data_IF_039107326368
#
_entry.id   IF_039107326368
#
_cell.length_a   1.000
_cell.length_b   1.000
_cell.length_c   1.000
_cell.angle_alpha   90.00
_cell.angle_beta   90.00
_cell.angle_gamma   90.00
#
_symmetry.space_group_name_H-M   'P 1'
#
loop_
_entity.id
_entity.type
_entity.pdbx_description
1 polymer ?
#
# COMPACT_ATOMS: atom_id res chain seq x y z
N UNK A 1 -16.88 0.90 -1.26
CA UNK A 1 -16.03 1.83 -0.29
C UNK A 1 -14.66 2.55 -1.38
N UNK A 2 -14.52 3.34 -0.77
CA UNK A 2 -13.70 4.80 -1.48
C UNK A 2 -12.11 4.01 -1.58
N UNK A 3 -11.36 3.73 -2.49
CA UNK A 3 -9.93 3.00 -1.83
C UNK A 3 -9.27 4.09 -2.64
N UNK A 4 -8.90 5.28 -1.82
CA UNK A 4 -7.55 6.20 -2.14
C UNK A 4 -6.71 5.62 -1.78
N UNK A 5 -5.97 4.70 -2.39
CA UNK A 5 -4.62 4.22 -2.52
C UNK A 5 -3.38 5.24 -2.82
N UNK A 6 -3.03 5.79 -1.53
CA UNK A 6 -2.12 7.05 -1.42
C UNK A 6 -0.58 6.71 -1.24
N UNK A 7 0.20 6.47 -2.34
CA UNK A 7 1.55 6.79 -2.01
C UNK A 7 1.99 8.14 -2.82
N UNK A 8 3.20 8.71 -1.81
CA UNK A 8 3.50 9.89 -1.81
C UNK A 8 5.21 9.89 -1.31
N UNK A 9 5.65 10.91 -2.54
CA UNK A 9 7.55 10.72 -3.06
C UNK A 9 8.14 11.87 -1.16
N UNK A 10 7.52 12.21 -0.26
CA UNK A 10 7.85 13.15 -0.04
C UNK A 10 8.07 12.73 1.81
N UNK A 11 9.12 12.49 2.31
CA UNK A 11 9.47 12.10 3.71
C UNK A 11 9.11 13.19 4.49
N UNK A 12 8.11 13.69 4.48
CA UNK A 12 8.65 14.84 5.14
C UNK A 12 6.50 15.85 5.59
N UNK A 13 6.60 15.57 6.90
CA UNK A 13 5.18 15.42 7.60
C UNK A 13 4.61 17.30 6.92
N UNK A 14 5.34 18.28 6.94
CA UNK A 14 4.75 19.36 6.94
C UNK A 14 3.87 19.69 4.95
N UNK A 15 4.94 19.31 4.05
CA UNK A 15 4.66 18.99 2.99
C UNK A 15 2.98 18.49 2.51
N UNK A 16 3.00 17.13 3.50
CA UNK A 16 1.53 16.76 3.67
C UNK A 16 0.73 17.27 3.87
N UNK A 17 1.00 17.69 5.23
CA UNK A 17 -0.72 18.46 5.61
C UNK A 17 -1.00 19.88 5.10
N UNK A 18 0.38 20.17 4.46
CA UNK A 18 -0.05 21.55 3.59
C UNK A 18 -0.55 21.88 2.15
N UNK A 19 -0.47 20.34 1.67
CA UNK A 19 -1.25 19.54 0.51
C UNK A 19 -2.88 19.25 0.99
N UNK A 20 -2.95 19.02 2.13
CA UNK A 20 -4.42 18.95 2.89
C UNK A 20 -4.99 17.76 2.31
N UNK A 21 -4.40 17.09 1.32
CA UNK A 21 -4.89 15.20 0.56
C UNK A 21 -5.05 14.53 1.42
N UNK A 22 -4.40 14.10 2.62
CA UNK A 22 -4.94 13.23 3.35
C UNK A 22 -5.61 13.81 4.98
N UNK A 23 -5.69 14.65 4.89
CA UNK A 23 -6.40 15.52 6.01
C UNK A 23 -8.21 15.80 5.55
N UNK A 24 -8.10 15.46 4.24
CA UNK A 24 -9.53 15.43 3.66
C UNK A 24 -9.96 14.13 3.75
N UNK A 25 -9.53 13.26 3.76
CA UNK A 25 -10.21 11.99 4.21
C UNK A 25 -10.71 11.40 5.57
N UNK A 26 -11.75 10.50 5.50
CA UNK A 26 -12.81 10.53 6.53
C UNK A 26 -12.76 8.86 6.70
N UNK A 27 -12.80 8.60 8.32
CA UNK A 27 -13.16 7.58 8.90
C UNK A 27 -13.81 6.28 7.78
N UNK A 28 -14.64 6.65 6.69
CA UNK A 28 -14.80 5.44 5.50
C UNK A 28 -13.67 5.03 4.51
N UNK A 29 -13.03 6.22 4.90
CA UNK A 29 -12.00 5.56 3.71
C UNK A 29 -10.59 4.61 4.11
N UNK A 30 -10.18 4.08 3.72
CA UNK A 30 -9.06 3.12 3.55
C UNK A 30 -7.61 3.22 2.99
N UNK A 31 -6.56 3.67 3.47
CA UNK A 31 -5.18 4.08 3.30
C UNK A 31 -4.55 2.89 3.38
N UNK A 32 -3.86 2.39 2.36
CA UNK A 32 -3.34 1.54 1.99
C UNK A 32 -1.42 2.05 1.63
N UNK A 33 -0.55 1.73 2.29
CA UNK A 33 0.76 2.40 2.20
C UNK A 33 1.76 1.68 2.51
N UNK A 34 3.08 1.64 2.13
CA UNK A 34 4.26 1.32 3.01
C UNK A 34 4.45 2.29 3.96
N UNK A 35 5.46 1.37 5.11
CA UNK A 35 5.72 1.89 6.17
C UNK A 35 5.74 3.37 6.52
N UNK A 36 5.15 3.76 6.55
CA UNK A 36 5.16 5.32 6.99
C UNK A 36 4.75 5.65 8.21
N UNK A 37 5.04 6.14 8.96
CA UNK A 37 4.61 6.40 10.01
C UNK A 37 3.99 7.97 10.81
N UNK A 38 3.91 8.58 9.99
CA UNK A 38 3.44 9.55 9.62
C UNK A 38 1.65 9.32 9.32
N UNK A 39 1.43 8.39 8.88
CA UNK A 39 -0.05 7.86 8.16
C UNK A 39 -0.83 7.78 9.73
N UNK A 40 -0.34 7.60 11.11
CA UNK A 40 -1.02 7.23 12.04
C UNK A 40 -0.66 8.65 12.95
N UNK A 41 -0.94 9.55 12.37
CA UNK A 41 -0.77 11.13 13.24
C UNK A 41 -2.36 10.87 13.86
N UNK A 42 -2.96 11.93 14.64
CA UNK A 42 -3.95 12.18 15.20
C UNK A 42 -4.95 13.11 14.52
N UNK A 43 -4.13 14.06 13.56
CA UNK A 43 -4.63 14.71 12.07
C UNK A 43 -5.33 13.90 11.30
N UNK A 44 -5.36 12.45 11.34
CA UNK A 44 -5.94 12.03 9.90
C UNK A 44 -6.81 10.83 10.50
N UNK A 45 -8.38 10.47 10.12
CA UNK A 45 -9.65 9.96 10.05
C UNK A 45 -9.64 8.72 9.67
N UNK A 46 -8.69 8.52 8.89
CA UNK A 46 -8.76 7.22 7.86
C UNK A 46 -8.28 5.65 8.55
N UNK A 47 -8.51 4.33 8.02
CA UNK A 47 -8.02 3.22 8.37
C UNK A 47 -6.93 3.18 7.08
N UNK A 48 -5.97 3.00 8.48
CA UNK A 48 -4.47 2.28 7.90
C UNK A 48 -4.19 1.20 7.61
N UNK A 49 -3.88 0.72 6.67
CA UNK A 49 -3.09 -0.68 5.86
C UNK A 49 -2.23 -0.82 5.48
N UNK A 50 -0.93 -1.50 5.84
CA UNK A 50 0.22 -1.46 5.54
C UNK A 50 0.35 -2.88 4.44
N UNK A 51 1.25 -1.99 3.36
CA UNK A 51 1.66 -2.88 1.94
C UNK A 51 2.29 -4.60 2.50
N UNK A 52 2.02 -5.04 2.29
CA UNK A 52 2.81 -6.46 2.49
C UNK A 52 3.64 -6.48 1.81
N UNK A 53 3.14 -6.21 -0.06
CA UNK A 53 4.71 -6.34 -0.63
C UNK A 53 5.70 -5.90 -0.80
N UNK A 54 6.47 -4.48 0.39
CA UNK A 54 7.19 -4.40 1.11
C UNK A 54 7.57 -5.29 2.07
N UNK A 55 6.79 -5.45 3.04
CA UNK A 55 6.92 -6.55 3.96
C UNK A 55 7.53 -7.93 3.63
N UNK A 56 6.86 -8.28 2.31
CA UNK A 56 7.63 -9.70 1.74
C UNK A 56 9.46 -9.11 1.31
N UNK A 57 9.82 -7.75 0.77
CA UNK A 57 10.66 -7.78 0.65
C UNK A 57 12.22 -7.33 1.55
N UNK A 58 11.24 -6.72 2.46
CA UNK A 58 12.43 -6.42 3.96
C UNK A 58 12.12 -8.18 4.58
N UNK A 59 11.69 -9.30 4.97
CA UNK A 59 11.33 -10.47 4.92
C UNK A 59 12.85 -11.27 4.18
N UNK A 60 12.28 -10.73 3.09
CA UNK A 60 13.57 -11.35 2.20
C UNK A 60 14.60 -10.79 1.96
N UNK A 61 15.34 -9.70 2.68
CA UNK A 61 16.48 -8.92 2.92
C UNK A 61 16.54 -9.38 4.18
N UNK A 62 16.08 -9.77 5.15
CA UNK A 62 16.25 -10.18 6.20
C UNK A 62 16.67 -11.63 6.22
N UNK A 63 16.49 -12.98 5.38
CA UNK A 63 16.78 -14.42 5.37
C UNK A 63 18.01 -13.66 4.53
N UNK A 64 18.71 -12.82 3.41
CA UNK A 64 19.84 -12.57 2.75
C UNK A 64 20.57 -12.15 3.60
N UNK A 65 20.12 -11.43 4.67
CA UNK A 65 21.59 -10.76 4.99
C UNK A 65 22.11 -11.76 7.26
N UNK A 66 20.55 -11.69 7.87
CA UNK A 66 21.27 -13.06 8.91
C UNK A 66 20.71 -14.44 8.47
N UNK A 67 20.40 -14.91 7.71
CA UNK A 67 19.89 -16.19 7.38
C UNK A 67 18.91 -17.35 8.71
N UNK A 68 18.55 -16.08 9.18
CA UNK A 68 17.26 -16.25 10.06
C UNK A 68 15.78 -17.04 9.45
N UNK A 69 15.54 -18.14 9.72
CA UNK A 69 14.51 -19.21 9.41
C UNK A 69 13.48 -18.37 9.46
N UNK A 70 12.85 -17.57 10.58
CA UNK A 70 11.39 -17.69 10.76
C UNK A 70 11.22 -16.21 9.74
N UNK A 71 12.20 -15.61 9.19
CA UNK A 71 11.82 -14.54 8.22
C UNK A 71 11.19 -15.07 6.90
N UNK A 72 11.73 -16.27 6.44
CA UNK A 72 11.25 -17.00 5.18
C UNK A 72 10.21 -17.89 5.58
N UNK A 73 10.15 -18.39 6.50
CA UNK A 73 9.08 -19.12 6.96
C UNK A 73 7.70 -17.99 7.03
N UNK A 74 7.76 -17.08 7.51
CA UNK A 74 7.07 -16.30 7.72
C UNK A 74 6.64 -15.31 5.98
N UNK A 75 7.65 -15.59 4.79
CA UNK A 75 7.18 -14.66 3.78
C UNK A 75 6.18 -15.87 3.28
N UNK A 76 6.60 -16.95 3.46
CA UNK A 76 5.89 -18.74 2.79
C UNK A 76 4.19 -18.00 3.03
N UNK A 77 4.56 -18.30 4.85
CA UNK A 77 2.90 -18.24 5.37
C UNK A 77 2.15 -16.75 5.50
N UNK A 78 2.76 -16.19 4.83
CA UNK A 78 1.88 -14.71 4.28
C UNK A 78 1.52 -15.28 2.52
N UNK A 79 2.34 -15.78 2.20
CA UNK A 79 2.15 -15.89 0.52
C UNK A 79 0.97 -16.74 -0.08
N UNK A 80 1.46 -18.28 1.23
CA UNK A 80 0.26 -18.67 0.88
C UNK A 80 -1.03 -18.76 1.08
N UNK A 81 -0.86 -17.86 2.33
CA UNK A 81 -2.87 -17.51 2.85
C UNK A 81 -3.30 -16.42 1.78
N UNK A 82 -2.54 -15.42 1.31
CA UNK A 82 -2.60 -14.78 -0.06
C UNK A 82 -3.16 -15.52 -1.03
N UNK A 83 -2.20 -16.93 -1.40
CA UNK A 83 -2.72 -17.63 -2.42
C UNK A 83 -4.20 -17.88 -2.22
N UNK A 84 -4.27 -18.78 -1.31
CA UNK A 84 -5.34 -19.39 -0.47
C UNK A 84 -6.89 -18.11 -0.82
N UNK A 85 -6.81 -17.38 -0.72
CA UNK A 85 -7.38 -15.95 -0.52
C UNK A 85 -8.13 -15.92 -1.72
N UNK A 86 -7.34 -15.85 -2.85
CA UNK A 86 -6.95 -15.65 -4.40
C UNK A 86 -8.10 -16.66 -4.37
N UNK A 87 -7.82 -17.78 -4.35
CA UNK A 87 -8.41 -19.45 -4.35
C UNK A 87 -10.14 -19.23 -4.08
N UNK A 88 -10.02 -18.78 -2.88
CA UNK A 88 -11.76 -18.32 -2.48
C UNK A 88 -12.56 -17.42 -3.11
N UNK A 89 -11.56 -16.40 -3.52
CA UNK A 89 -12.85 -15.17 -4.10
C UNK A 89 -12.63 -15.93 -5.35
N UNK A 90 -11.93 -16.44 -6.00
CA UNK A 90 -12.12 -17.20 -7.65
C UNK A 90 -13.23 -18.29 -7.23
N UNK A 91 -13.76 -18.79 -6.08
CA UNK A 91 -14.96 -19.68 -6.23
C UNK A 91 -16.05 -19.03 -5.03
N UNK A 92 -16.39 -17.94 -5.17
CA UNK A 92 -17.46 -16.76 -4.58
C UNK A 92 -17.26 -16.87 -3.25
N UNK A 93 -16.23 -17.11 -2.62
CA UNK A 93 -15.82 -16.73 -1.34
C UNK A 93 -15.50 -15.42 -0.81
N UNK A 94 -16.15 -14.87 -0.22
CA UNK A 94 -14.84 -13.42 0.70
C UNK A 94 -14.78 -13.01 1.57
N UNK A 95 -14.36 -14.77 2.48
CA UNK A 95 -13.93 -14.96 3.80
C UNK A 95 -13.28 -15.68 3.96
N UNK A 96 -12.07 -15.96 5.10
CA UNK A 96 -11.29 -16.57 5.75
C UNK A 96 -12.54 -17.66 6.98
N UNK A 97 -12.73 -19.00 6.94
CA UNK A 97 -12.97 -19.77 8.00
C UNK A 97 -12.33 -19.23 9.42
N UNK A 98 -13.10 -19.33 9.83
CA UNK A 98 -12.58 -18.89 11.42
C UNK A 98 -11.36 -19.50 12.25
N UNK A 99 -11.64 -20.68 11.48
CA UNK A 99 -10.27 -21.95 11.77
C UNK A 99 -9.05 -21.34 10.64
N UNK A 100 -9.31 -20.76 9.67
CA UNK A 100 -8.05 -20.41 8.92
C UNK A 100 -7.41 -19.21 9.19
N UNK A 101 -8.80 -18.03 9.45
CA UNK A 101 -8.19 -17.05 10.13
C UNK A 101 -7.00 -17.12 11.45
N UNK A 102 -7.76 -18.04 12.40
CA UNK A 102 -7.27 -18.19 13.60
C UNK A 102 -5.89 -18.57 13.53
N UNK A 103 -5.74 -20.07 12.62
CA UNK A 103 -4.16 -20.65 12.29
C UNK A 103 -3.50 -19.42 11.51
N UNK A 104 -3.64 -18.22 10.95
CA UNK A 104 -3.18 -17.40 10.42
C UNK A 104 -2.21 -16.81 11.43
N UNK A 105 -2.88 -16.16 12.26
CA UNK A 105 -2.43 -15.44 13.53
C UNK A 105 -1.95 -16.28 14.41
N UNK A 106 -2.11 -17.68 14.58
CA UNK A 106 -1.54 -18.34 15.60
C UNK A 106 -0.04 -18.54 15.17
N UNK A 107 0.01 -19.24 14.03
CA UNK A 107 1.40 -19.66 13.02
C UNK A 107 1.88 -17.74 13.11
N UNK A 108 1.61 -17.03 12.86
CA UNK A 108 2.12 -15.32 13.05
C UNK A 108 2.96 -15.31 14.36
N UNK A 109 1.97 -15.13 15.22
CA UNK A 109 2.25 -15.36 16.68
C UNK A 109 3.80 -16.03 16.92
N UNK A 110 3.88 -17.25 16.63
CA UNK A 110 4.89 -18.27 16.69
C UNK A 110 6.26 -17.98 15.92
N UNK A 111 6.04 -17.52 14.61
CA UNK A 111 7.40 -16.91 13.87
C UNK A 111 7.67 -16.06 14.38
N UNK A 112 7.08 -15.03 15.14
CA UNK A 112 7.43 -13.64 15.50
C UNK A 112 8.18 -13.92 16.96
N UNK A 113 7.83 -15.14 17.52
CA UNK A 113 9.07 -15.20 19.10
C UNK A 113 9.83 -16.19 18.31
N UNK A 114 10.14 -16.90 17.32
CA UNK A 114 10.84 -17.38 17.16
C UNK A 114 12.08 -16.27 16.54
N UNK A 115 11.78 -15.75 15.59
CA UNK A 115 12.50 -14.43 15.40
C UNK A 115 13.09 -13.24 16.24
N UNK A 116 11.88 -13.36 17.42
CA UNK A 116 12.62 -12.44 18.64
C UNK A 116 13.74 -13.30 19.25
N UNK A 117 13.73 -14.70 19.44
CA UNK A 117 14.53 -15.44 20.24
C UNK A 117 16.42 -15.45 19.17
N UNK A 118 15.49 -15.54 17.81
CA UNK A 118 16.76 -15.88 16.57
C UNK A 118 18.10 -14.92 16.55
N UNK A 119 17.37 -13.28 16.81
CA UNK A 119 17.65 -12.33 16.76
C UNK A 119 18.28 -11.56 17.41
N UNK A 120 17.76 -11.94 18.61
CA UNK A 120 18.61 -11.52 20.12
C UNK A 120 20.05 -12.76 20.67
N UNK A 121 20.29 -13.52 19.58
CA UNK A 121 21.02 -14.41 19.62
C UNK A 121 22.52 -14.21 18.85
N UNK A 122 21.72 -13.66 17.46
CA UNK A 122 22.95 -12.52 16.59
C UNK A 122 24.05 -11.45 17.39
N UNK A 123 25.00 -11.60 16.74
CA UNK A 123 25.86 -11.48 17.08
C UNK A 123 26.72 -10.03 16.14
N UNK A 124 25.55 -10.03 15.11
CA UNK A 124 25.87 -8.90 13.72
C UNK A 124 24.88 -7.89 14.16
N UNK A 125 25.57 -7.09 14.62
CA UNK A 125 25.42 -5.53 15.15
C UNK A 125 24.17 -4.67 14.09
N UNK A 126 25.00 -4.77 13.34
CA UNK A 126 24.10 -3.81 11.62
C UNK A 126 22.84 -4.23 11.41
N UNK A 127 22.92 -6.05 11.15
CA UNK A 127 21.81 -6.41 10.44
C UNK A 127 20.31 -7.02 11.70
N UNK A 128 21.04 -7.57 12.85
CA UNK A 128 20.53 -7.59 13.35
C UNK A 128 19.52 -6.67 14.00
N UNK A 129 20.34 -5.20 14.34
CA UNK A 129 19.65 -4.06 14.23
C UNK A 129 18.54 -3.80 13.06
N UNK A 130 19.06 -4.32 11.89
CA UNK A 130 17.72 -3.90 11.38
C UNK A 130 16.37 -5.09 11.49
N UNK A 131 16.97 -6.33 11.42
CA UNK A 131 15.92 -7.02 11.76
C UNK A 131 14.72 -6.66 13.32
N UNK A 132 15.88 -6.49 13.95
CA UNK A 132 15.09 -5.63 14.90
C UNK A 132 13.94 -5.07 14.98
N UNK A 133 14.26 -3.71 13.92
CA UNK A 133 13.50 -2.68 13.27
C UNK A 133 11.91 -3.20 12.91
N UNK A 134 12.00 -4.34 12.00
CA UNK A 134 11.15 -5.14 11.48
C UNK A 134 10.12 -5.75 12.57
N UNK A 135 10.54 -6.57 13.23
CA UNK A 135 10.40 -7.43 14.53
C UNK A 135 9.27 -6.72 15.85
N UNK A 136 9.97 -5.42 15.65
CA UNK A 136 9.52 -4.40 16.47
C UNK A 136 7.85 -3.58 15.81
N UNK A 137 8.38 -3.62 14.21
CA UNK A 137 6.87 -2.84 13.60
C UNK A 137 6.17 -3.80 13.67
N UNK A 138 6.51 -5.40 13.15
CA UNK A 138 5.29 -6.19 13.04
C UNK A 138 4.62 -6.45 13.94
N UNK A 139 5.04 -5.97 15.19
CA UNK A 139 4.46 -5.95 16.56
C UNK A 139 3.41 -5.32 16.74
N UNK A 140 4.15 -3.65 16.54
CA UNK A 140 3.86 -2.99 16.76
C UNK A 140 2.50 -2.65 15.79
N UNK A 141 2.80 -2.93 14.36
CA UNK A 141 1.78 -2.78 12.91
C UNK A 141 0.60 -3.81 12.76
N UNK A 142 0.50 -4.90 13.37
CA UNK A 142 0.38 -6.51 13.05
C UNK A 142 -1.56 -6.67 12.89
N UNK A 143 -2.67 -5.53 13.15
CA UNK A 143 -3.36 -5.44 13.27
C UNK A 143 -3.16 -4.27 11.80
N UNK A 144 -2.57 -3.65 10.85
CA UNK A 144 -2.91 -2.82 9.68
C UNK A 144 -1.70 -3.66 8.63
N UNK A 145 -1.11 -4.82 9.36
CA UNK A 145 -0.45 -5.51 8.15
C UNK A 145 -1.55 -6.81 7.78
N UNK A 146 -2.32 -7.17 8.51
CA UNK A 146 -2.99 -8.32 8.17
C UNK A 146 -3.99 -8.78 8.45
N UNK A 147 -5.08 -6.99 8.21
CA UNK A 147 -6.51 -6.02 8.31
C UNK A 147 -7.48 -7.20 7.09
N UNK A 148 -6.21 -8.06 6.01
CA UNK A 148 -6.47 -8.43 4.70
C UNK A 148 -6.67 -9.51 4.96
N UNK A 149 -6.73 -10.27 6.27
CA UNK A 149 -7.16 -11.90 6.23
C UNK A 149 -8.46 -11.38 7.06
N UNK A 150 -8.47 -10.68 7.43
CA UNK A 150 -9.97 -10.38 8.24
C UNK A 150 -11.26 -9.78 7.34
N UNK A 151 -10.92 -8.92 6.70
CA UNK A 151 -11.65 -8.55 5.60
C UNK A 151 -10.49 -8.41 3.89
N UNK A 152 -11.80 -9.06 3.19
CA UNK A 152 -11.20 -9.34 1.51
C UNK A 152 -11.36 -8.24 0.84
N UNK A 153 -12.02 -7.24 1.54
CA UNK A 153 -12.19 -5.76 0.85
C UNK A 153 -10.85 -5.25 1.19
N UNK A 154 -10.19 -5.64 2.32
CA UNK A 154 -9.17 -4.68 2.28
C UNK A 154 -7.80 -5.32 0.87
N UNK A 155 -7.25 -4.50 0.18
CA UNK A 155 -6.34 -4.74 -0.61
C UNK A 155 -4.86 -5.43 0.57
N UNK A 156 -4.07 -6.56 -0.34
CA UNK A 156 -3.11 -6.78 0.66
C UNK A 156 -1.37 -6.10 -0.45
N UNK A 157 -1.80 -5.12 -1.24
CA UNK A 157 -0.45 -4.06 -1.16
C UNK A 157 -1.27 -2.72 -2.29
N UNK A 158 -0.38 -1.76 -2.17
CA UNK A 158 -0.39 -0.35 -2.21
C UNK A 158 -0.05 -0.59 -4.42
N UNK A 159 0.07 -1.38 -4.77
CA UNK A 159 1.01 -2.18 -6.16
C UNK A 159 0.15 -1.07 -7.75
N UNK A 160 -1.55 -1.58 -7.26
CA UNK A 160 -1.49 -0.32 -8.31
C UNK A 160 -1.24 1.20 -8.36
N UNK A 161 -0.97 1.75 -7.24
CA UNK A 161 -0.40 3.54 -6.63
C UNK A 161 0.89 3.38 -7.12
N UNK A 162 1.62 2.45 -6.58
CA UNK A 162 2.85 2.33 -6.92
C UNK A 162 2.89 2.08 -8.72
N UNK A 163 2.05 1.71 -9.05
CA UNK A 163 2.38 1.72 -10.66
C UNK A 163 2.19 2.65 -10.88
N UNK A 164 0.86 3.05 -11.30
CA UNK A 164 0.47 4.33 -11.59
C UNK A 164 1.52 5.71 -11.11
N UNK A 165 1.96 6.00 -9.90
CA UNK A 165 3.23 6.75 -9.67
C UNK A 165 5.04 6.29 -10.81
N UNK A 166 4.99 5.16 -11.89
CA UNK A 166 6.38 4.57 -11.74
C UNK A 166 6.36 5.48 -13.35
N UNK A 167 4.97 5.95 -14.05
CA UNK A 167 5.93 7.00 -14.92
C UNK A 167 6.39 8.26 -14.52
N UNK A 168 6.13 9.04 -13.62
CA UNK A 168 6.32 10.25 -12.88
C UNK A 168 7.84 10.21 -12.74
N UNK A 169 8.00 9.40 -11.93
CA UNK A 169 9.47 8.93 -11.37
C UNK A 169 10.70 8.45 -12.53
N UNK A 170 9.80 7.88 -13.46
CA UNK A 170 10.91 8.11 -14.87
C UNK A 170 10.71 8.85 -15.60
N UNK A 171 9.43 9.97 -15.78
CA UNK A 171 10.02 11.34 -16.32
C UNK A 171 11.00 12.05 -15.50
N UNK A 172 11.17 11.77 -14.15
CA UNK A 172 12.43 12.71 -13.44
C UNK A 172 13.86 12.37 -13.72
N UNK A 173 13.69 11.51 -13.99
CA UNK A 173 15.51 10.68 -14.46
C UNK A 173 15.97 10.59 -15.51
N UNK A 174 15.18 11.18 -16.51
CA UNK A 174 15.35 10.73 -17.96
C UNK A 174 16.21 12.48 -18.43
N UNK A 175 16.74 12.37 -19.41
CA UNK A 175 16.83 13.87 -19.99
C UNK A 175 16.20 14.38 -21.08
N UNK A 176 15.38 15.77 -20.56
CA UNK A 176 14.17 15.94 -20.62
C UNK A 176 13.24 16.13 -19.07
N UNK A 177 13.36 16.30 -18.31
CA UNK A 177 12.92 16.01 -16.99
C UNK A 177 12.35 17.54 -16.62
N UNK A 178 11.46 17.94 -16.26
CA UNK A 178 10.68 18.66 -15.47
C UNK A 178 11.75 19.67 -15.53
N UNK A 179 11.55 20.91 -16.21
CA UNK A 179 12.18 22.28 -16.13
C UNK A 179 12.21 23.33 -14.86
N UNK A 180 11.00 23.22 -14.86
CA UNK A 180 10.20 24.46 -13.87
C UNK A 180 8.84 23.18 -13.11
N UNK A 181 8.55 23.73 -11.31
CA UNK A 181 7.90 23.34 -11.10
C UNK A 181 6.32 23.50 -11.85
N UNK A 182 5.84 24.08 -12.81
CA UNK A 182 4.81 24.22 -13.31
C UNK A 182 4.66 23.28 -14.25
N UNK A 183 6.02 23.16 -15.05
CA UNK A 183 5.64 21.31 -15.79
C UNK A 183 5.12 20.81 -14.65
N UNK A 184 5.65 20.40 -14.08
CA UNK A 184 5.29 19.24 -12.67
C UNK A 184 3.92 19.25 -12.44
N UNK A 185 3.71 20.53 -12.36
CA UNK A 185 2.03 20.53 -12.01
C UNK A 185 1.44 20.31 -12.94
N UNK A 186 1.43 20.88 -14.04
CA UNK A 186 0.93 20.45 -15.09
C UNK A 186 0.36 18.91 -15.91
N UNK A 187 1.70 18.80 -15.69
CA UNK A 187 1.59 17.04 -15.69
C UNK A 187 1.00 15.91 -14.85
N UNK A 188 1.01 16.60 -13.43
CA UNK A 188 0.60 16.44 -12.61
C UNK A 188 -1.11 16.22 -12.29
N UNK A 189 -1.44 17.12 -13.02
CA UNK A 189 -2.62 17.64 -12.90
C UNK A 189 -3.97 16.84 -14.33
N UNK A 190 -2.61 16.82 -15.43
CA UNK A 190 -3.43 15.84 -16.48
C UNK A 190 -3.55 14.56 -16.07
N UNK A 191 -2.21 13.99 -15.51
CA UNK A 191 -2.49 12.67 -15.04
C UNK A 191 -2.93 12.45 -13.78
N UNK A 192 -3.32 12.95 -13.07
CA UNK A 192 -5.00 12.79 -11.48
C UNK A 192 -5.88 13.02 -12.69
N UNK A 193 -6.30 13.85 -13.48
CA UNK A 193 -7.44 13.80 -13.96
C UNK A 193 -7.82 12.15 -15.21
N UNK A 194 -6.52 12.26 -15.95
CA UNK A 194 -6.79 10.65 -17.18
C UNK A 194 -6.84 9.57 -15.98
N UNK A 195 -6.09 9.41 -15.09
CA UNK A 195 -6.20 8.35 -14.28
C UNK A 195 -7.13 7.77 -13.42
N UNK A 196 -7.84 8.93 -12.95
CA UNK A 196 -9.25 9.25 -12.32
C UNK A 196 -10.56 8.71 -13.33
N UNK A 197 -10.39 8.98 -14.57
CA UNK A 197 -11.09 8.82 -15.35
C UNK A 197 -11.29 7.27 -16.49
N UNK A 198 -9.90 6.70 -15.96
CA UNK A 198 -9.96 5.33 -16.52
C UNK A 198 -10.00 4.69 -15.15
N UNK A 199 -9.72 5.02 -14.15
CA UNK A 199 -10.33 4.29 -13.19
C UNK A 199 -11.52 3.78 -12.64
N UNK A 200 -12.57 4.59 -13.66
CA UNK A 200 -13.95 4.88 -12.94
C UNK A 200 -14.54 4.61 -14.86
N UNK A 201 -14.15 3.87 -15.44
CA UNK A 201 -14.36 2.85 -16.48
C UNK A 201 -14.77 4.08 -17.81
N UNK A 202 -14.21 5.23 -17.48
CA UNK A 202 -14.28 5.94 -19.12
C UNK A 202 -13.40 6.12 -19.67
N UNK A 203 -13.31 6.26 -21.14
CA UNK A 203 -12.39 6.30 -22.41
C UNK A 203 -11.36 7.80 -22.06
N UNK A 204 -10.68 7.39 -22.00
CA UNK A 204 -9.28 8.16 -21.65
C UNK A 204 -9.03 9.27 -22.78
N UNK A 205 -9.53 8.65 -24.18
CA UNK A 205 -9.30 10.05 -25.25
C UNK A 205 -10.64 10.64 -25.43
N UNK A 206 -11.92 10.35 -24.94
CA UNK A 206 -12.66 11.11 -24.87
C UNK A 206 -12.57 12.17 -23.77
N UNK A 207 -12.24 11.73 -22.49
CA UNK A 207 -11.99 12.48 -21.15
C UNK A 207 -10.98 13.93 -21.65
N UNK A 208 -10.01 13.02 -22.61
CA UNK A 208 -9.08 14.19 -23.05
C UNK A 208 -9.93 15.27 -24.02
N UNK A 209 -10.83 14.71 -24.80
CA UNK A 209 -11.46 15.36 -25.62
C UNK A 209 -12.29 16.98 -25.03
N UNK A 210 -13.09 16.18 -24.22
CA UNK A 210 -13.81 16.92 -23.39
C UNK A 210 -12.89 17.96 -22.89
N UNK A 211 -11.57 17.92 -22.00
CA UNK A 211 -10.99 18.86 -21.72
C UNK A 211 -10.76 19.89 -22.57
N UNK A 212 -10.05 19.89 -23.67
CA UNK A 212 -9.77 20.28 -24.85
C UNK A 212 -10.85 21.39 -24.95
N UNK A 213 -12.22 20.77 -25.26
CA UNK A 213 -13.45 21.21 -25.57
C UNK A 213 -14.19 22.52 -24.55
N UNK A 214 -13.93 22.39 -23.09
CA UNK A 214 -14.37 22.91 -22.32
C UNK A 214 -15.24 22.35 -21.24
N UNK A 215 -14.95 21.81 -21.51
CA UNK A 215 -15.93 20.44 -20.58
C UNK A 215 -15.79 19.20 -19.86
N UNK A 216 -15.13 19.26 -18.89
CA UNK A 216 -14.29 18.25 -18.40
C UNK A 216 -15.24 17.32 -17.56
N UNK A 217 -15.10 16.16 -17.58
CA UNK A 217 -15.97 15.51 -16.54
C UNK A 217 -16.34 15.98 -15.50
N UNK A 218 -17.15 16.18 -14.61
CA UNK A 218 -17.71 16.17 -13.19
C UNK A 218 -17.22 15.33 -12.17
N UNK A 219 -17.15 15.71 -11.27
CA UNK A 219 -16.39 14.60 -10.17
C UNK A 219 -18.04 13.22 -10.15
N UNK A 220 -19.62 14.21 -10.66
CA UNK A 220 -20.63 13.38 -10.21
C UNK A 220 -20.44 12.30 -11.49
N UNK A 221 -20.17 12.67 -12.41
CA UNK A 221 -20.27 12.07 -13.11
C UNK A 221 -19.49 10.83 -13.72
N UNK A 222 -17.92 10.96 -12.88
CA UNK A 222 -17.15 9.93 -12.21
C UNK A 222 -17.49 9.22 -11.73
N UNK A 223 -18.20 9.43 -10.54
CA UNK A 223 -18.64 8.92 -9.06
C UNK A 223 -19.97 8.02 -10.06
N UNK A 224 -20.85 7.84 -10.90
CA UNK A 224 -22.09 7.56 -11.26
C UNK A 224 -21.98 6.19 -12.63
N UNK A 225 -20.49 6.28 -13.00
CA UNK A 225 -19.99 5.44 -14.01
C UNK A 225 -20.08 4.57 -13.46
N UNK A 226 -20.27 3.86 -12.09
CA UNK A 226 -19.60 2.56 -11.58
C UNK A 226 -20.36 1.60 -12.23
N UNK A 227 -19.14 0.82 -12.82
CA UNK A 227 -18.58 -0.57 -13.96
C UNK A 227 -19.26 -1.33 -12.06
N UNK A 228 -19.91 -2.44 -12.53
CA UNK A 228 -20.43 -3.86 -11.54
C UNK A 228 -19.07 -4.79 -11.67
#
# INVERSE_FOLDING_TARGET
MDFLIYTKLLTLSEGVVEDQLLTLLNDRTTVVHDHLTMNYGSEFSYTNVECNAHLLRDLRSCVENTQHIWADELAQHISDTYKRRKQLLSAGTHEFSFIETADFFIRFDDLWLRGDGENKQDLSIHYAKKERALLNRLQKYRVEYFLWVVDFDLPFSNNVSERSLRGTKSKMKIAGQFQHITAARNYATIRTYTETCKRHGMNIVDAVQRVTEGNPYTLAEVMNNQID
#
